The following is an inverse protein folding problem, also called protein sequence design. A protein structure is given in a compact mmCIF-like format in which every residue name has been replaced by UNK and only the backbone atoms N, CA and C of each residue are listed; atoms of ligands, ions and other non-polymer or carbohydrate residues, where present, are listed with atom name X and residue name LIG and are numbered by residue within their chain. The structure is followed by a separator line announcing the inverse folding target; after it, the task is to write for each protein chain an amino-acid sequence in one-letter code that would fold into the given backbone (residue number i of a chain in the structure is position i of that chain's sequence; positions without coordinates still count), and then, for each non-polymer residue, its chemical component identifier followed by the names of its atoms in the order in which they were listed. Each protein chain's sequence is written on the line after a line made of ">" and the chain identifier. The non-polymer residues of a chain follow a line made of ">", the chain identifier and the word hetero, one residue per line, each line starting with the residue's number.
data_IF_912114567572
#
_entry.id   IF_912114567572
#
_cell.length_a   1.000
_cell.length_b   1.000
_cell.length_c   1.000
_cell.angle_alpha   90.00
_cell.angle_beta   90.00
_cell.angle_gamma   90.00
#
_symmetry.space_group_name_H-M   'P 1'
#
loop_
_entity.id
_entity.type
_entity.pdbx_description
1 polymer ?
#
# COMPACT_ATOMS: atom_id res chain seq x y z
N UNK A 1 16.81 -37.44 -33.43
CA UNK A 1 17.15 -36.43 -32.59
C UNK A 1 16.45 -36.93 -31.16
N UNK A 2 17.53 -37.44 -30.31
CA UNK A 2 17.41 -37.79 -29.00
C UNK A 2 17.43 -36.63 -28.35
N UNK A 3 16.12 -36.31 -27.49
CA UNK A 3 16.13 -35.18 -26.43
C UNK A 3 16.79 -35.98 -25.30
N UNK A 4 17.82 -35.16 -24.59
CA UNK A 4 18.53 -35.89 -23.61
C UNK A 4 17.88 -34.64 -22.29
N UNK A 5 16.82 -35.58 -22.02
CA UNK A 5 16.11 -34.65 -20.51
C UNK A 5 17.27 -35.10 -19.50
N UNK A 6 17.45 -33.60 -19.52
CA UNK A 6 18.65 -33.37 -17.83
C UNK A 6 17.47 -34.46 -17.01
N UNK A 7 18.73 -35.15 -16.68
CA UNK A 7 18.13 -35.88 -15.02
C UNK A 7 18.10 -34.63 -14.29
N UNK A 8 16.63 -34.53 -13.68
CA UNK A 8 16.73 -33.71 -12.68
C UNK A 8 17.00 -34.13 -11.30
N UNK A 9 17.73 -33.16 -10.38
CA UNK A 9 18.43 -33.78 -9.03
C UNK A 9 16.97 -33.93 -8.25
N UNK A 10 17.18 -35.04 -7.62
CA UNK A 10 15.97 -35.47 -6.62
C UNK A 10 16.55 -34.37 -5.14
N UNK A 11 15.31 -34.34 -4.49
CA UNK A 11 15.48 -33.62 -3.19
C UNK A 11 15.32 -34.92 -2.32
N UNK A 12 16.67 -34.23 -1.59
CA UNK A 12 17.10 -34.95 -0.12
C UNK A 12 16.98 -34.02 1.07
N UNK A 13 16.24 -35.08 1.99
CA UNK A 13 16.34 -34.19 3.45
C UNK A 13 17.43 -33.89 4.01
N UNK A 14 17.80 -32.63 4.90
CA UNK A 14 19.08 -32.34 5.32
C UNK A 14 18.49 -32.37 6.57
N UNK A 15 19.12 -32.97 7.65
CA UNK A 15 18.78 -32.34 9.18
C UNK A 15 19.39 -30.90 9.21
N UNK A 16 19.20 -30.42 10.65
CA UNK A 16 19.49 -29.16 11.03
C UNK A 16 21.26 -28.79 10.88
N UNK A 17 22.18 -29.85 11.86
CA UNK A 17 23.05 -29.73 11.69
C UNK A 17 23.90 -30.01 10.49
N UNK A 18 23.36 -30.92 9.40
CA UNK A 18 23.57 -30.61 7.89
C UNK A 18 23.72 -29.06 7.24
N UNK A 19 22.18 -28.63 7.56
CA UNK A 19 22.07 -27.39 7.38
C UNK A 19 23.30 -25.98 8.11
N UNK A 20 23.72 -26.11 9.12
CA UNK A 20 24.50 -25.39 9.62
C UNK A 20 25.86 -25.50 9.47
N UNK A 21 26.67 -26.91 9.07
CA UNK A 21 27.59 -27.00 8.29
C UNK A 21 27.56 -26.78 7.04
N UNK A 22 26.64 -26.76 6.18
CA UNK A 22 26.29 -26.25 4.79
C UNK A 22 26.38 -24.48 4.68
N UNK A 23 26.42 -23.83 5.97
CA UNK A 23 26.51 -22.51 6.28
C UNK A 23 27.55 -22.28 6.35
N UNK A 24 28.23 -22.73 7.19
CA UNK A 24 29.50 -22.83 7.76
C UNK A 24 30.75 -22.90 6.44
N UNK A 25 30.55 -23.71 5.63
CA UNK A 25 31.26 -24.07 4.56
C UNK A 25 30.91 -22.96 3.38
N UNK A 26 30.14 -22.19 3.45
CA UNK A 26 29.72 -20.91 2.60
C UNK A 26 30.37 -19.57 3.11
N UNK A 27 31.10 -19.86 4.36
CA UNK A 27 31.72 -18.71 4.90
C UNK A 27 30.69 -18.33 6.17
N UNK A 28 29.42 -18.44 5.93
CA UNK A 28 29.03 -17.69 7.37
C UNK A 28 29.27 -18.28 8.71
N UNK A 29 29.30 -17.27 9.62
CA UNK A 29 29.53 -17.13 10.97
C UNK A 29 28.67 -17.66 11.82
N UNK A 30 28.68 -19.18 12.28
CA UNK A 30 27.88 -19.54 13.57
C UNK A 30 28.85 -19.73 14.48
N UNK A 31 27.96 -18.61 15.60
CA UNK A 31 28.54 -18.54 16.97
C UNK A 31 28.45 -19.80 17.74
N UNK A 32 27.34 -20.12 18.21
CA UNK A 32 26.47 -21.18 18.18
C UNK A 32 25.82 -21.67 17.67
N UNK A 33 25.73 -23.39 17.50
CA UNK A 33 25.34 -24.31 16.85
C UNK A 33 23.50 -24.45 17.22
N UNK A 34 23.59 -24.27 18.53
CA UNK A 34 22.01 -24.38 19.43
C UNK A 34 21.17 -23.24 18.96
N UNK A 35 22.23 -21.99 19.13
CA UNK A 35 20.90 -21.06 18.18
C UNK A 35 20.86 -20.90 17.38
N UNK A 36 21.86 -21.34 16.64
CA UNK A 36 21.55 -21.47 14.91
C UNK A 36 20.40 -22.43 14.47
N UNK A 37 20.42 -23.59 14.97
CA UNK A 37 19.31 -24.96 15.04
C UNK A 37 17.77 -23.39 15.75
N UNK A 38 17.86 -23.41 16.57
CA UNK A 38 16.79 -22.48 17.19
C UNK A 38 15.93 -21.59 16.24
N UNK A 39 17.48 -20.81 15.77
CA UNK A 39 16.99 -20.04 14.65
C UNK A 39 15.98 -20.34 13.38
N UNK A 40 16.92 -21.51 13.08
CA UNK A 40 15.99 -22.66 11.70
C UNK A 40 14.75 -23.47 11.85
N UNK A 41 15.02 -23.61 13.60
CA UNK A 41 13.56 -24.26 13.27
C UNK A 41 12.59 -22.88 13.70
N UNK A 42 12.69 -22.15 14.30
CA UNK A 42 11.39 -20.74 14.48
C UNK A 42 11.34 -20.64 12.93
N UNK A 43 12.13 -20.05 12.04
CA UNK A 43 11.94 -18.70 11.10
C UNK A 43 11.85 -19.87 9.64
N UNK A 44 12.84 -21.05 9.81
CA UNK A 44 13.39 -22.22 8.54
C UNK A 44 14.05 -21.26 7.51
N UNK A 45 14.69 -22.75 7.19
CA UNK A 45 15.71 -22.09 6.17
C UNK A 45 15.48 -21.55 4.87
N UNK A 46 14.24 -21.91 4.49
CA UNK A 46 14.11 -20.95 3.41
C UNK A 46 13.73 -19.63 3.72
N UNK A 47 12.92 -19.04 4.97
CA UNK A 47 12.55 -17.68 5.36
C UNK A 47 13.83 -16.94 5.66
N UNK A 48 14.70 -17.74 6.31
CA UNK A 48 15.96 -16.83 7.03
C UNK A 48 16.81 -17.06 6.41
N UNK A 49 17.55 -17.71 5.40
CA UNK A 49 18.90 -18.02 4.79
C UNK A 49 18.74 -17.59 2.95
N UNK A 50 17.67 -18.37 2.45
CA UNK A 50 17.39 -18.03 0.58
C UNK A 50 17.04 -17.27 0.90
N UNK A 51 15.48 -16.17 1.64
CA UNK A 51 15.29 -15.09 1.53
C UNK A 51 16.62 -14.09 1.69
N UNK A 52 17.28 -14.07 2.57
CA UNK A 52 18.43 -12.88 2.28
C UNK A 52 19.90 -13.11 1.99
N UNK A 53 20.39 -14.03 1.51
CA UNK A 53 21.52 -14.26 1.40
C UNK A 53 21.83 -13.52 -0.12
N UNK A 54 21.16 -12.96 -0.77
CA UNK A 54 21.54 -12.06 -1.69
C UNK A 54 22.14 -10.84 -1.66
N UNK A 55 21.59 -10.34 -0.08
CA UNK A 55 22.05 -9.44 0.29
C UNK A 55 23.65 -9.16 1.25
N UNK A 56 23.73 -10.22 1.60
CA UNK A 56 25.13 -10.22 2.45
C UNK A 56 26.29 -11.51 1.26
N UNK A 57 25.96 -11.99 0.08
CA UNK A 57 26.94 -12.85 -0.05
C UNK A 57 27.63 -11.76 -1.26
N UNK A 58 29.28 -12.03 -1.15
CA UNK A 58 30.03 -11.86 -2.45
C UNK A 58 29.02 -11.67 -4.06
N UNK A 59 29.55 -10.93 -4.57
CA UNK A 59 28.87 -10.37 -6.13
C UNK A 59 29.38 -11.82 -6.84
N UNK A 60 28.27 -12.11 -7.69
CA UNK A 60 28.48 -13.28 -8.56
C UNK A 60 29.22 -14.65 -8.13
N UNK A 61 29.71 -14.26 -6.30
CA UNK A 61 29.81 -15.93 -5.70
C UNK A 61 28.28 -16.40 -4.60
N UNK A 62 27.96 -17.68 -4.47
CA UNK A 62 27.46 -18.53 -3.99
C UNK A 62 27.46 -18.53 -2.36
N UNK A 63 28.77 -17.39 -1.79
CA UNK A 63 29.28 -17.56 -0.69
C UNK A 63 29.38 -16.14 -0.15
N UNK A 64 29.36 -16.32 1.32
CA UNK A 64 29.03 -15.08 2.39
C UNK A 64 29.99 -14.08 2.42
N UNK A 65 30.02 -12.75 2.35
CA UNK A 65 31.14 -11.62 2.72
C UNK A 65 31.71 -12.01 3.96
N UNK A 66 33.26 -11.63 4.06
CA UNK A 66 33.57 -11.66 5.37
C UNK A 66 32.84 -11.45 6.76
N UNK A 67 32.92 -11.76 7.86
CA UNK A 67 31.97 -11.36 9.17
C UNK A 67 30.63 -11.08 9.21
N UNK A 68 30.12 -11.94 8.52
CA UNK A 68 28.96 -12.13 8.16
C UNK A 68 28.16 -13.16 9.46
N UNK A 69 27.68 -13.24 10.11
CA UNK A 69 26.57 -13.82 11.22
C UNK A 69 25.58 -14.21 10.89
N UNK A 70 24.87 -15.40 11.11
CA UNK A 70 23.48 -16.00 11.06
C UNK A 70 22.19 -14.93 11.92
N UNK A 71 22.99 -14.55 12.66
CA UNK A 71 22.47 -13.11 13.61
C UNK A 71 21.87 -12.42 12.36
N UNK A 72 22.67 -11.54 11.30
CA UNK A 72 22.66 -10.50 11.05
C UNK A 72 21.07 -11.04 10.21
N UNK A 73 20.97 -12.09 9.19
CA UNK A 73 20.09 -12.60 8.41
C UNK A 73 18.94 -12.78 9.37
N UNK A 74 18.67 -12.81 10.36
CA UNK A 74 17.78 -12.83 11.78
C UNK A 74 17.13 -10.96 11.82
N UNK A 75 18.39 -10.72 11.67
CA UNK A 75 18.26 -9.07 12.01
C UNK A 75 17.28 -8.50 10.95
N UNK A 76 17.68 -9.01 10.02
CA UNK A 76 16.81 -8.71 8.47
C UNK A 76 15.60 -9.41 8.34
N UNK A 77 15.32 -10.10 8.97
CA UNK A 77 13.92 -10.88 9.01
C UNK A 77 13.01 -10.22 10.03
N UNK A 78 13.74 -9.90 11.15
CA UNK A 78 12.96 -9.66 11.96
C UNK A 78 12.73 -7.78 11.81
N UNK A 79 14.22 -6.93 11.19
CA UNK A 79 13.71 -5.33 10.35
C UNK A 79 12.50 -5.29 9.49
N UNK A 80 12.13 -6.58 8.43
CA UNK A 80 11.20 -6.64 7.53
C UNK A 80 10.17 -6.80 7.91
N UNK A 81 9.74 -7.69 9.15
CA UNK A 81 8.86 -8.22 9.42
C UNK A 81 8.21 -7.07 10.30
N UNK A 82 8.68 -6.34 10.88
CA UNK A 82 8.39 -5.19 12.04
C UNK A 82 7.74 -3.76 10.91
N UNK A 83 8.30 -3.89 9.61
CA UNK A 83 8.08 -2.98 8.83
C UNK A 83 6.31 -3.69 8.35
N UNK A 84 6.56 -4.77 7.97
CA UNK A 84 5.56 -5.03 7.25
C UNK A 84 4.05 -5.37 8.13
N UNK A 85 4.52 -5.11 9.53
CA UNK A 85 3.31 -6.04 10.17
C UNK A 85 2.85 -4.07 10.53
N UNK A 86 3.61 -3.15 10.19
CA UNK A 86 3.30 -1.67 10.06
C UNK A 86 2.48 -1.28 9.56
N UNK A 87 3.07 -1.99 7.97
CA UNK A 87 2.14 -1.14 6.80
C UNK A 87 0.90 -1.98 6.35
N UNK A 88 0.98 -3.53 6.87
CA UNK A 88 -0.16 -4.38 6.79
C UNK A 88 -1.38 -3.62 7.49
N UNK A 89 -0.85 -3.27 8.75
CA UNK A 89 -2.27 -2.69 9.43
C UNK A 89 -2.81 -1.21 8.85
N UNK A 90 -1.77 -0.29 8.53
CA UNK A 90 -2.16 0.66 7.82
C UNK A 90 -2.99 0.25 6.00
N UNK A 91 -2.79 -0.99 5.80
CA UNK A 91 -3.28 -1.06 4.49
C UNK A 91 -4.71 -1.49 4.80
N UNK A 92 -5.27 -2.24 6.30
CA UNK A 92 -6.04 -2.51 6.40
C UNK A 92 -7.39 -1.00 6.87
N UNK A 93 -6.83 -0.64 7.55
CA UNK A 93 -7.56 0.79 7.50
C UNK A 93 -7.75 1.27 6.34
N UNK A 94 -6.46 1.73 5.36
CA UNK A 94 -7.35 2.26 4.08
C UNK A 94 -7.87 1.39 3.39
N UNK A 95 -8.14 0.06 3.47
CA UNK A 95 -9.39 -1.01 2.66
C UNK A 95 -10.50 -0.57 3.55
N UNK A 96 -10.69 -0.37 4.84
CA UNK A 96 -11.83 -0.27 5.18
C UNK A 96 -12.60 1.35 4.99
N UNK A 97 -11.99 2.05 4.71
CA UNK A 97 -11.85 3.57 4.44
C UNK A 97 -12.48 3.46 3.28
N UNK A 98 -11.98 2.46 2.00
CA UNK A 98 -12.22 2.16 0.91
C UNK A 98 -13.91 1.71 0.68
N UNK A 99 -14.38 0.89 1.56
CA UNK A 99 -15.27 -0.15 1.69
C UNK A 99 -16.38 0.80 2.42
N UNK A 100 -16.44 1.44 3.29
CA UNK A 100 -17.05 2.64 4.07
C UNK A 100 -17.62 3.24 3.08
N UNK A 101 -17.08 4.47 2.06
CA UNK A 101 -16.71 4.93 1.28
C UNK A 101 -17.92 4.48 -0.12
N UNK A 102 -17.72 3.32 -0.48
CA UNK A 102 -18.26 2.51 -1.68
C UNK A 102 -19.50 1.93 -0.93
N UNK A 103 -19.92 1.50 0.50
CA UNK A 103 -21.19 1.21 1.11
C UNK A 103 -21.98 2.70 1.62
N UNK A 104 -21.49 3.44 1.49
CA UNK A 104 -22.35 5.15 1.62
C UNK A 104 -22.53 5.29 0.58
N UNK A 105 -21.70 5.25 -0.65
CA UNK A 105 -22.50 6.01 -1.75
C UNK A 105 -23.44 4.70 -2.55
N UNK A 106 -23.11 3.15 -2.43
CA UNK A 106 -24.19 2.40 -3.11
C UNK A 106 -25.62 3.05 -2.73
N UNK A 107 -25.84 2.74 -0.89
CA UNK A 107 -26.84 2.73 -0.43
C UNK A 107 -27.69 4.58 -0.58
N UNK A 108 -27.01 5.46 -1.11
CA UNK A 108 -27.12 6.65 -1.32
C UNK A 108 -27.75 6.63 -2.76
N UNK A 109 -27.44 6.11 -3.74
CA UNK A 109 -27.72 6.08 -4.64
C UNK A 109 -28.65 5.26 -5.10
N UNK A 110 -28.39 4.04 -4.97
CA UNK A 110 -28.98 2.32 -5.57
C UNK A 110 -30.29 1.83 -4.51
N UNK A 111 -30.33 2.45 -3.04
CA UNK A 111 -31.03 1.98 -1.98
C UNK A 111 -30.29 0.94 -1.27
N UNK A 112 -31.01 0.40 0.52
CA UNK A 112 -30.21 -0.58 0.69
C UNK A 112 -30.03 -2.20 0.61
N UNK A 113 -31.53 -2.28 -0.74
CA UNK A 113 -32.13 -3.76 -0.69
C UNK A 113 -30.79 -4.24 -1.78
N UNK A 114 -30.55 -5.54 -1.43
CA UNK A 114 -29.82 -6.54 -2.31
C UNK A 114 -30.04 -6.10 -3.62
N UNK A 115 -31.35 -6.23 -4.18
CA UNK A 115 -31.63 -5.91 -5.82
C UNK A 115 -31.80 -4.89 -5.92
N UNK A 116 -31.71 -4.49 -5.08
CA UNK A 116 -31.40 -2.76 -5.78
C UNK A 116 -30.21 -2.24 -5.92
N UNK A 117 -28.90 -2.39 -5.15
CA UNK A 117 -27.68 -2.10 -4.76
C UNK A 117 -26.83 -2.99 -6.38
N UNK A 118 -27.16 -4.59 -6.17
CA UNK A 118 -26.94 -5.32 -6.93
C UNK A 118 -26.98 -5.36 -8.39
N UNK A 119 -28.36 -4.61 -8.99
CA UNK A 119 -28.79 -4.65 -9.83
C UNK A 119 -27.65 -3.88 -11.03
N UNK A 120 -27.27 -4.52 -12.31
CA UNK A 120 -25.88 -4.91 -13.13
C UNK A 120 -26.48 -3.58 -13.76
N UNK A 121 -27.95 -3.53 -14.51
CA UNK A 121 -28.04 -2.27 -15.29
C UNK A 121 -27.83 -1.07 -14.68
N UNK A 122 -27.49 -0.88 -13.34
CA UNK A 122 -27.21 0.51 -12.91
C UNK A 122 -25.93 0.57 -12.71
N UNK A 123 -24.89 -0.40 -13.53
CA UNK A 123 -23.44 -0.48 -13.25
C UNK A 123 -22.71 -0.14 -14.81
N UNK A 124 -21.64 0.17 -15.13
CA UNK A 124 -20.98 0.30 -16.22
C UNK A 124 -20.47 -1.40 -16.58
N UNK A 125 -20.41 -1.42 -17.85
CA UNK A 125 -20.17 -2.56 -18.46
C UNK A 125 -21.26 -3.87 -18.19
N UNK A 126 -22.25 -3.52 -18.48
CA UNK A 126 -23.45 -4.78 -18.79
C UNK A 126 -22.99 -6.05 -18.72
N UNK A 127 -21.97 -6.52 -18.96
CA UNK A 127 -21.47 -8.06 -19.42
C UNK A 127 -20.35 -8.29 -17.91
N UNK A 128 -20.02 -7.25 -17.44
CA UNK A 128 -18.90 -7.56 -16.54
C UNK A 128 -19.35 -7.54 -15.12
N UNK A 129 -20.89 -6.50 -15.29
CA UNK A 129 -21.36 -5.89 -14.05
C UNK A 129 -22.87 -7.21 -13.95
N UNK A 130 -23.46 -7.88 -14.97
CA UNK A 130 -23.72 -9.62 -14.65
C UNK A 130 -22.97 -10.04 -13.52
N UNK A 131 -21.62 -10.72 -14.33
CA UNK A 131 -20.81 -11.52 -13.55
C UNK A 131 -20.48 -10.93 -12.29
N UNK A 132 -20.26 -10.09 -11.51
CA UNK A 132 -19.56 -9.46 -10.47
C UNK A 132 -20.77 -9.64 -9.33
N UNK A 133 -21.89 -8.79 -9.59
CA UNK A 133 -23.55 -8.79 -9.11
C UNK A 133 -23.88 -10.61 -8.98
N UNK A 134 -23.80 -11.11 -9.81
CA UNK A 134 -24.25 -12.73 -9.78
C UNK A 134 -22.93 -13.48 -8.49
N UNK A 135 -21.58 -13.24 -8.70
CA UNK A 135 -20.87 -13.58 -7.98
C UNK A 135 -20.93 -13.51 -6.62
N UNK A 136 -20.83 -12.08 -6.45
CA UNK A 136 -21.51 -11.01 -5.03
C UNK A 136 -23.10 -11.68 -4.46
N UNK A 137 -24.31 -12.03 -5.03
CA UNK A 137 -25.08 -12.57 -4.64
C UNK A 137 -25.03 -13.81 -4.08
N UNK A 138 -24.48 -14.54 -4.94
CA UNK A 138 -24.24 -16.11 -4.50
C UNK A 138 -23.23 -16.15 -3.58
N UNK A 139 -22.54 -15.12 -2.94
CA UNK A 139 -21.33 -14.82 -1.68
C UNK A 139 -22.85 -14.50 -0.64
N UNK A 140 -23.47 -13.91 -0.88
CA UNK A 140 -24.83 -13.26 0.19
C UNK A 140 -25.23 -14.59 0.47
N UNK A 141 -26.14 -15.59 -0.18
CA UNK A 141 -26.65 -16.25 0.34
C UNK A 141 -25.62 -17.34 0.80
N UNK A 142 -25.20 -17.77 0.07
CA UNK A 142 -24.60 -19.03 0.99
C UNK A 142 -23.52 -18.60 2.23
N UNK A 143 -22.98 -17.21 2.78
CA UNK A 143 -22.92 -16.60 3.80
C UNK A 143 -23.86 -17.00 5.15
N UNK A 144 -23.09 -18.10 6.02
CA UNK A 144 -23.71 -18.14 7.33
C UNK A 144 -22.69 -17.71 8.68
N UNK A 145 -22.43 -16.64 8.45
CA UNK A 145 -21.22 -15.96 9.46
C UNK A 145 -22.37 -14.59 10.09
N UNK A 146 -21.57 -14.33 11.02
CA UNK A 146 -22.47 -13.57 11.06
C UNK A 146 -21.09 -11.54 11.20
N UNK A 147 -21.96 -10.52 10.59
CA UNK A 147 -23.64 -10.47 11.10
C UNK A 147 -24.19 -10.63 9.70
N UNK A 148 -23.67 -11.01 8.90
CA UNK A 148 -24.44 -11.23 7.58
C UNK A 148 -25.94 -12.32 7.78
N UNK A 149 -25.37 -13.43 8.54
CA UNK A 149 -26.46 -14.82 8.70
C UNK A 149 -27.61 -13.42 9.36
N UNK A 150 -27.19 -12.70 10.82
CA UNK A 150 -28.25 -12.37 11.50
C UNK A 150 -29.58 -11.69 10.34
N UNK A 151 -28.61 -10.47 9.41
CA UNK A 151 -29.32 -9.45 8.30
C UNK A 151 -30.50 -10.63 8.02
N UNK A 152 -30.07 -11.36 7.46
CA UNK A 152 -30.79 -12.20 6.47
C UNK A 152 -31.87 -12.84 7.03
N UNK A 153 -31.74 -13.33 8.53
CA UNK A 153 -32.62 -13.89 9.31
C UNK A 153 -33.81 -12.61 10.02
N UNK A 154 -33.46 -11.64 10.46
CA UNK A 154 -34.05 -10.61 11.11
C UNK A 154 -35.05 -9.91 9.96
N UNK A 155 -33.94 -9.39 9.12
CA UNK A 155 -34.77 -8.03 7.77
C UNK A 155 -34.51 -8.60 6.49
N UNK A 156 -34.70 -10.08 6.40
CA UNK A 156 -34.94 -10.40 5.00
C UNK A 156 -33.57 -9.93 3.80
N UNK A 157 -33.14 -8.95 4.66
CA UNK A 157 -32.00 -8.39 3.44
C UNK A 157 -30.43 -8.03 3.76
N UNK A 158 -29.72 -8.09 3.30
CA UNK A 158 -28.47 -7.47 3.55
C UNK A 158 -28.06 -6.15 2.73
N UNK A 159 -27.87 -4.53 4.10
CA UNK A 159 -26.92 -3.96 3.34
C UNK A 159 -25.47 -3.86 3.03
N UNK A 160 -25.39 -2.43 2.30
CA UNK A 160 -24.00 -2.27 1.64
C UNK A 160 -22.94 -2.54 2.43
N UNK A 161 -23.26 -2.20 3.63
CA UNK A 161 -21.97 -2.11 4.42
C UNK A 161 -21.34 -3.46 5.01
N UNK A 162 -22.44 -4.29 5.28
CA UNK A 162 -22.35 -5.72 5.83
C UNK A 162 -22.22 -6.48 4.89
N UNK A 163 -22.32 -6.56 3.09
CA UNK A 163 -22.22 -7.17 2.09
C UNK A 163 -20.62 -6.96 2.17
N UNK A 164 -19.95 -5.75 1.97
CA UNK A 164 -18.33 -5.14 1.76
C UNK A 164 -17.56 -5.52 2.79
N UNK A 165 -18.29 -5.81 4.23
CA UNK A 165 -17.35 -6.24 5.05
C UNK A 165 -17.01 -8.19 4.81
N UNK A 166 -18.06 -8.53 4.29
CA UNK A 166 -17.73 -9.82 3.89
C UNK A 166 -17.10 -10.43 2.20
N UNK A 167 -16.44 -9.72 1.85
CA UNK A 167 -15.64 -9.75 0.38
C UNK A 167 -14.45 -9.18 0.89
N UNK A 168 -13.42 -10.37 0.36
CA UNK A 168 -11.45 -9.66 0.23
C UNK A 168 -11.35 -8.33 -0.51
N UNK A 169 -10.25 -7.55 -0.27
CA UNK A 169 -9.86 -6.33 -1.50
C UNK A 169 -10.36 -6.50 -3.05
N UNK A 170 -9.42 -7.73 -2.92
CA UNK A 170 -10.10 -8.10 -4.52
C UNK A 170 -11.18 -8.03 -5.24
N UNK A 171 -12.01 -8.65 -3.76
CA UNK A 171 -13.26 -8.61 -4.78
C UNK A 171 -14.02 -7.22 -4.25
N UNK A 172 -13.74 -6.66 -3.40
CA UNK A 172 -14.17 -4.80 -3.42
C UNK A 172 -13.68 -4.16 -4.46
N UNK A 173 -11.74 -4.40 -5.41
CA UNK A 173 -11.44 -3.63 -6.59
C UNK A 173 -12.43 -3.99 -7.33
N UNK A 174 -12.49 -5.53 -7.63
CA UNK A 174 -13.63 -5.52 -8.60
C UNK A 174 -14.90 -5.20 -8.91
N UNK A 175 -15.61 -5.43 -7.83
CA UNK A 175 -16.69 -4.55 -7.97
C UNK A 175 -16.75 -2.73 -7.74
N UNK A 176 -15.52 -1.92 -7.69
CA UNK A 176 -14.88 -0.82 -7.78
C UNK A 176 -15.16 -0.40 -9.35
N UNK A 177 -14.55 -1.40 -9.93
CA UNK A 177 -14.14 -1.45 -11.54
C UNK A 177 -15.56 -1.44 -12.66
N UNK A 178 -16.72 -1.71 -11.87
CA UNK A 178 -17.99 -1.40 -12.45
C UNK A 178 -18.72 0.18 -12.14
N UNK A 179 -18.33 0.68 -11.00
CA UNK A 179 -18.58 1.58 -10.43
C UNK A 179 -18.87 3.06 -11.56
N UNK A 180 -20.65 3.52 -12.07
CA UNK A 180 -20.87 4.63 -12.48
C UNK A 180 -19.57 5.89 -12.28
N UNK A 181 -19.42 6.71 -13.14
CA UNK A 181 -18.30 7.66 -12.65
C UNK A 181 -18.28 8.62 -11.92
N UNK A 182 -19.83 9.11 -11.93
CA UNK A 182 -20.25 10.09 -10.00
C UNK A 182 -20.56 8.69 -8.87
N UNK A 183 -20.50 7.75 -9.11
CA UNK A 183 -19.96 6.41 -7.79
C UNK A 183 -18.09 6.84 -7.55
N UNK A 184 -17.35 6.90 -8.44
CA UNK A 184 -15.94 7.00 -8.30
C UNK A 184 -15.34 8.04 -8.17
N UNK A 185 -16.26 9.24 -8.43
CA UNK A 185 -15.89 10.46 -8.22
C UNK A 185 -16.15 10.36 -6.81
N UNK A 186 -16.89 10.17 -6.05
CA UNK A 186 -17.17 9.93 -4.29
C UNK A 186 -15.94 9.21 -3.89
N UNK A 187 -15.86 8.40 -4.30
CA UNK A 187 -14.72 7.74 -3.53
C UNK A 187 -13.33 8.08 -3.74
N UNK A 188 -13.29 8.85 -4.95
CA UNK A 188 -11.88 9.92 -4.88
C UNK A 188 -12.17 11.05 -4.17
N UNK A 189 -12.79 11.09 -3.72
CA UNK A 189 -13.05 12.70 -2.57
C UNK A 189 -12.63 12.37 -1.83
N UNK A 190 -13.56 11.31 -0.90
CA UNK A 190 -13.27 10.38 -0.11
C UNK A 190 -11.93 9.78 0.31
N UNK A 191 -11.49 9.73 -0.54
CA UNK A 191 -9.86 8.82 -0.10
C UNK A 191 -8.58 9.89 -0.53
N UNK A 192 -9.08 11.01 -1.26
CA UNK A 192 -7.83 12.04 -1.52
C UNK A 192 -7.84 13.15 -0.85
N UNK A 193 -6.83 13.94 -0.16
CA UNK A 193 -6.82 14.81 0.88
C UNK A 193 -7.61 16.33 -0.15
N UNK A 194 -8.79 16.27 -0.65
CA UNK A 194 -9.21 17.19 -1.94
C UNK A 194 -10.57 17.88 -1.38
N UNK A 195 -11.16 17.50 0.17
CA UNK A 195 -12.23 18.01 0.35
C UNK A 195 -12.23 18.30 2.17
N UNK A 196 -12.25 19.73 2.90
CA UNK A 196 -12.24 20.07 3.58
C UNK A 196 -11.61 20.96 4.80
N UNK A 197 -11.03 22.11 3.87
CA UNK A 197 -10.66 23.07 3.97
C UNK A 197 -12.13 24.24 3.91
N UNK A 198 -12.66 25.11 4.55
CA UNK A 198 -13.65 25.63 4.61
C UNK A 198 -14.54 26.19 3.18
N UNK A 199 -14.26 25.72 2.10
CA UNK A 199 -14.19 25.59 0.89
C UNK A 199 -15.41 24.83 -0.36
N UNK A 200 -16.30 25.03 -0.26
CA UNK A 200 -17.29 24.15 -1.10
C UNK A 200 -16.94 23.67 -2.24
N UNK A 201 -17.49 22.14 -2.48
CA UNK A 201 -16.96 21.95 -3.64
C UNK A 201 -15.87 21.53 -4.57
N UNK A 202 -15.76 20.48 -4.91
CA UNK A 202 -14.80 19.77 -5.63
C UNK A 202 -14.06 20.75 -6.92
N UNK A 203 -15.23 21.46 -7.05
CA UNK A 203 -15.04 22.63 -8.46
C UNK A 203 -14.30 23.65 -7.75
N UNK A 204 -14.50 23.59 -6.11
CA UNK A 204 -13.52 24.63 -5.86
C UNK A 204 -12.14 24.30 -5.01
N UNK A 205 -12.12 23.14 -5.34
CA UNK A 205 -10.49 22.24 -5.00
C UNK A 205 -9.88 22.40 -6.34
N UNK A 206 -10.50 22.10 -7.80
CA UNK A 206 -10.22 21.67 -8.62
C UNK A 206 -9.97 23.58 -8.89
N UNK A 207 -10.90 24.49 -9.06
CA UNK A 207 -10.62 25.65 -9.43
C UNK A 207 -9.41 26.31 -8.61
N UNK A 208 -9.02 26.23 -7.17
CA UNK A 208 -7.70 26.77 -6.08
C UNK A 208 -6.39 26.12 -7.16
N UNK A 209 -6.34 24.69 -6.67
CA UNK A 209 -5.21 24.04 -7.63
C UNK A 209 -4.85 24.20 -8.65
N UNK A 210 -5.81 24.51 -9.56
CA UNK A 210 -5.46 24.64 -10.75
C UNK A 210 -5.66 26.10 -11.70
N UNK A 211 -6.99 26.78 -11.28
CA UNK A 211 -7.39 27.80 -12.35
C UNK A 211 -6.84 29.38 -11.91
N UNK A 212 -6.05 29.29 -10.55
CA UNK A 212 -5.47 30.36 -9.72
C UNK A 212 -3.73 30.11 -10.85
N UNK A 213 -3.65 29.37 -11.10
CA UNK A 213 -2.61 29.39 -12.13
C UNK A 213 -2.59 29.49 -13.28
N UNK A 214 -3.95 30.10 -13.80
CA UNK A 214 -4.52 30.26 -14.90
C UNK A 214 -5.01 32.10 -14.99
N UNK A 215 -4.85 32.33 -16.22
CA UNK A 215 -5.28 33.88 -16.39
C UNK A 215 -7.07 33.38 -16.84
N UNK A 216 -7.53 33.27 -16.63
CA UNK A 216 -8.93 32.98 -16.47
C UNK A 216 -9.28 33.88 -17.56
N UNK A 217 -9.32 34.64 -17.97
CA UNK A 217 -9.87 35.81 -18.63
C UNK A 217 -9.36 35.30 -20.16
N UNK A 218 -8.86 34.35 -20.54
CA UNK A 218 -7.79 33.84 -21.40
C UNK A 218 -8.91 32.72 -22.73
N UNK A 219 -9.66 32.32 -21.50
CA UNK A 219 -10.54 30.83 -21.74
C UNK A 219 -12.35 31.02 -21.84
N UNK A 220 -12.44 30.00 -22.67
CA UNK A 220 -14.08 30.19 -22.34
C UNK A 220 -14.42 29.11 -21.60
N UNK A 221 -15.49 29.31 -21.00
CA UNK A 221 -16.30 28.63 -20.14
C UNK A 221 -16.42 26.97 -20.77
N UNK A 222 -16.48 26.78 -21.49
CA UNK A 222 -16.27 25.50 -22.28
C UNK A 222 -15.19 24.89 -22.32
N UNK A 223 -13.83 25.60 -22.54
CA UNK A 223 -12.44 25.34 -22.03
C UNK A 223 -12.21 25.03 -20.74
N UNK A 224 -12.91 25.59 -19.64
CA UNK A 224 -12.63 25.34 -18.33
C UNK A 224 -13.30 24.49 -17.88
N UNK A 225 -14.70 23.87 -18.76
CA UNK A 225 -15.08 22.60 -18.04
C UNK A 225 -14.09 21.69 -18.55
N UNK A 226 -13.54 21.98 -19.97
CA UNK A 226 -13.22 20.54 -20.39
C UNK A 226 -11.67 20.37 -19.43
N UNK A 227 -10.96 21.19 -19.29
CA UNK A 227 -9.98 21.06 -18.29
C UNK A 227 -10.07 20.23 -16.83
N UNK A 228 -11.47 20.98 -16.29
CA UNK A 228 -11.64 20.73 -15.06
C UNK A 228 -12.23 19.01 -15.51
N UNK A 229 -12.68 18.40 -16.20
CA UNK A 229 -13.15 17.14 -16.73
C UNK A 229 -11.89 16.53 -16.81
N UNK A 230 -11.10 16.56 -17.31
CA UNK A 230 -9.29 16.07 -17.72
C UNK A 230 -8.66 15.84 -16.30
N UNK A 231 -8.65 16.61 -15.34
CA UNK A 231 -8.44 16.87 -14.48
C UNK A 231 -8.79 15.95 -13.51
N UNK A 232 -10.41 15.70 -13.40
CA UNK A 232 -11.23 14.56 -12.69
C UNK A 232 -10.52 13.54 -13.15
N UNK A 233 -10.67 13.58 -14.21
CA UNK A 233 -10.04 11.82 -14.86
C UNK A 233 -8.88 11.53 -14.10
N UNK A 234 -7.61 12.46 -14.25
CA UNK A 234 -6.73 12.82 -14.06
C UNK A 234 -7.01 12.03 -12.51
N UNK A 235 -7.15 12.38 -11.74
CA UNK A 235 -7.34 11.97 -10.23
C UNK A 235 -8.00 10.40 -10.10
N UNK A 236 -9.41 10.44 -10.71
CA UNK A 236 -9.99 9.35 -10.59
C UNK A 236 -9.05 7.92 -10.98
N UNK A 237 -8.03 8.48 -12.19
CA UNK A 237 -6.60 7.43 -12.49
C UNK A 237 -5.49 7.23 -11.25
N UNK A 238 -5.52 8.14 -10.68
CA UNK A 238 -4.64 7.95 -9.60
C UNK A 238 -4.87 7.60 -8.37
N UNK A 239 -6.61 7.38 -7.88
CA UNK A 239 -6.86 6.81 -7.06
C UNK A 239 -7.49 5.51 -6.93
N UNK A 240 -7.49 4.88 -8.74
CA UNK A 240 -7.49 3.47 -9.22
C UNK A 240 -5.71 3.29 -8.88
N UNK A 241 -5.03 3.66 -9.03
CA UNK A 241 -3.63 3.56 -9.60
C UNK A 241 -3.09 2.60 -7.88
N UNK A 242 -3.49 3.83 -7.04
CA UNK A 242 -3.60 3.99 -5.64
C UNK A 242 -4.29 2.84 -4.99
N UNK A 243 -5.04 2.92 -5.60
CA UNK A 243 -6.18 1.15 -5.26
C UNK A 243 -5.18 -0.46 -5.16
N UNK A 244 -4.72 -0.08 -6.40
CA UNK A 244 -4.13 -1.48 -7.50
C UNK A 244 -2.60 -1.85 -6.76
N UNK A 245 -1.96 -0.76 -6.69
CA UNK A 245 -0.70 -0.69 -5.44
C UNK A 245 -0.79 -0.93 -4.40
N UNK A 246 -1.76 -1.18 -3.40
CA UNK A 246 -1.89 -1.06 -2.41
C UNK A 246 -2.34 -2.35 -1.87
N UNK A 247 -3.30 -2.84 -3.26
CA UNK A 247 -3.68 -4.29 -3.36
C UNK A 247 -2.55 -5.77 -3.96
N UNK A 248 -1.74 -4.92 -4.32
CA UNK A 248 -0.27 -5.75 -4.99
C UNK A 248 0.38 -5.91 -3.91
N UNK A 249 0.73 -4.80 -2.11
CA UNK A 249 1.58 -5.25 -1.38
C UNK A 249 0.55 -6.33 -1.26
N UNK A 250 -0.75 -5.89 -0.38
CA UNK A 250 -1.49 -6.81 -0.15
C UNK A 250 -1.93 -8.80 -0.17
N UNK A 251 -1.41 -8.59 -1.48
CA UNK A 251 -1.23 -10.18 -2.46
C UNK A 251 0.14 -10.46 -1.86
N UNK A 252 1.36 -9.37 -2.44
CA UNK A 252 2.57 -9.96 -1.68
C UNK A 252 2.62 -10.17 -0.54
N UNK A 253 2.11 -10.07 0.53
CA UNK A 253 1.62 -10.57 1.79
C UNK A 253 1.48 -11.71 1.91
N UNK A 254 0.27 -11.91 1.36
CA UNK A 254 -0.66 -13.43 1.41
C UNK A 254 0.13 -14.47 0.70
N UNK A 255 1.51 -13.82 -0.29
CA UNK A 255 2.37 -14.63 -0.73
C UNK A 255 3.12 -15.19 0.26
N UNK A 256 3.58 -13.97 1.08
CA UNK A 256 4.92 -14.44 2.05
C UNK A 256 5.89 -13.90 1.37
N UNK A 257 5.88 -12.88 0.02
CA UNK A 257 6.54 -12.64 -1.00
C UNK A 257 7.51 -11.71 0.43
N UNK A 258 8.89 -11.49 -0.01
CA UNK A 258 9.81 -9.88 0.13
C UNK A 258 9.17 -8.59 0.13
N UNK A 259 9.59 -7.68 1.05
CA UNK A 259 9.23 -6.59 1.00
C UNK A 259 10.36 -5.61 0.52
N UNK A 260 11.87 -5.96 0.47
CA UNK A 260 12.78 -6.15 0.33
C UNK A 260 12.87 -6.16 -1.66
N UNK A 261 12.79 -5.08 -1.78
CA UNK A 261 12.88 -4.54 -3.77
C UNK A 261 11.20 -4.87 -3.84
N UNK A 262 10.78 -4.45 -2.75
CA UNK A 262 9.11 -4.29 -3.53
C UNK A 262 8.79 -3.52 -4.66
N UNK A 263 7.89 -4.20 -5.70
CA UNK A 263 7.96 -3.28 -6.54
C UNK A 263 6.14 -3.68 -6.96
N UNK A 264 5.03 -2.92 -7.43
CA UNK A 264 3.84 -2.62 -7.52
C UNK A 264 3.70 -3.16 -9.04
N UNK A 265 2.76 -3.88 -9.68
CA UNK A 265 2.39 -3.71 -10.81
C UNK A 265 1.97 -2.54 -11.92
N UNK A 266 1.54 -1.88 -10.97
CA UNK A 266 0.81 -0.25 -10.78
C UNK A 266 1.60 0.54 -10.48
N UNK A 267 2.31 1.34 -11.69
CA UNK A 267 2.87 2.97 -11.53
C UNK A 267 2.05 4.30 -10.83
N UNK A 268 2.58 4.96 -9.84
CA UNK A 268 2.02 6.36 -10.17
C UNK A 268 2.45 7.01 -10.80
N UNK A 269 1.93 8.06 -11.28
CA UNK A 269 2.18 8.92 -12.34
C UNK A 269 2.86 10.38 -11.89
N UNK A 270 3.72 11.07 -12.12
CA UNK A 270 4.87 12.02 -11.49
C UNK A 270 3.76 13.17 -11.49
N UNK A 271 2.92 13.48 -12.59
CA UNK A 271 2.00 14.58 -12.69
C UNK A 271 0.93 14.46 -11.59
N UNK A 272 0.74 13.65 -11.24
CA UNK A 272 -0.79 13.32 -10.25
C UNK A 272 0.08 12.90 -8.58
N UNK A 273 1.35 12.70 -8.97
CA UNK A 273 1.97 12.78 -7.58
C UNK A 273 2.57 14.24 -6.82
N UNK A 274 2.40 15.38 -7.91
CA UNK A 274 3.21 16.37 -7.74
C UNK A 274 1.39 17.11 -7.03
N UNK A 275 -0.01 16.71 -7.30
CA UNK A 275 -0.64 17.37 -6.32
C UNK A 275 -0.19 17.28 -4.85
N UNK A 276 0.13 16.17 -4.29
CA UNK A 276 0.00 15.88 -2.68
C UNK A 276 1.74 15.64 -2.34
N UNK A 277 2.41 15.88 -3.36
CA UNK A 277 3.48 15.80 -2.96
C UNK A 277 4.62 17.05 -3.67
N UNK A 278 5.57 17.22 -3.25
CA UNK A 278 6.76 18.29 -3.62
C UNK A 278 8.04 17.85 -3.61
N UNK A 279 9.07 18.80 -3.96
CA UNK A 279 10.61 18.22 -4.06
C UNK A 279 11.49 17.74 -2.40
N UNK A 280 10.67 18.49 -1.60
CA UNK A 280 11.42 18.05 -0.02
C UNK A 280 10.57 16.30 0.12
N UNK A 281 10.08 15.34 -1.03
CA UNK A 281 9.46 14.09 -0.59
C UNK A 281 10.22 13.31 -1.40
N UNK A 282 10.46 13.62 -3.07
CA UNK A 282 11.21 13.29 -3.87
C UNK A 282 11.81 14.36 -5.44
N UNK A 283 12.54 14.15 -5.30
CA UNK A 283 13.00 15.13 -6.75
C UNK A 283 12.38 14.24 -8.11
N UNK A 284 12.33 15.17 -9.26
CA UNK A 284 11.46 14.45 -10.62
C UNK A 284 13.39 13.64 -10.77
N UNK A 285 14.51 14.09 -11.06
CA UNK A 285 15.53 13.36 -11.03
C UNK A 285 15.47 11.55 -10.25
N UNK A 286 15.61 11.73 -8.83
CA UNK A 286 15.29 10.87 -8.24
C UNK A 286 13.84 9.54 -8.79
N UNK A 287 12.42 10.59 -9.31
CA UNK A 287 11.84 9.68 -9.92
C UNK A 287 12.21 9.08 -11.00
N UNK A 288 12.58 9.96 -12.55
CA UNK A 288 13.06 9.18 -13.06
C UNK A 288 14.10 8.19 -13.47
N UNK A 289 15.14 8.40 -12.51
CA UNK A 289 16.57 7.50 -12.87
C UNK A 289 16.49 6.70 -11.54
N UNK A 290 15.67 6.42 -10.75
CA UNK A 290 15.77 5.46 -9.81
C UNK A 290 14.35 4.93 -9.75
N UNK A 291 13.31 5.13 -10.07
CA UNK A 291 12.05 5.18 -10.08
C UNK A 291 11.70 5.27 -8.57
N UNK A 292 12.16 6.38 -7.72
CA UNK A 292 11.51 6.25 -6.81
C UNK A 292 9.93 7.01 -6.31
N UNK A 293 9.43 6.48 -5.58
CA UNK A 293 7.84 6.57 -5.58
C UNK A 293 6.84 6.66 -6.86
N UNK A 294 7.51 5.60 -7.69
CA UNK A 294 6.56 4.95 -8.86
C UNK A 294 5.82 3.81 -8.49
N UNK A 295 6.40 2.72 -8.05
CA UNK A 295 5.43 1.60 -7.93
C UNK A 295 6.52 0.85 -6.89
N UNK A 296 7.11 1.49 -6.41
CA UNK A 296 8.41 1.14 -5.19
C UNK A 296 8.05 0.85 -3.94
N UNK A 297 8.83 0.70 -2.77
CA UNK A 297 7.68 0.36 -1.30
C UNK A 297 7.71 1.90 -0.62
N UNK A 298 8.47 2.68 -1.79
CA UNK A 298 8.46 4.06 -1.04
C UNK A 298 7.17 4.73 -1.08
N UNK A 299 6.82 4.14 -2.99
CA UNK A 299 5.20 4.88 -3.42
C UNK A 299 4.02 3.99 -2.95
N UNK A 300 4.49 3.06 -1.89
CA UNK A 300 3.23 2.18 -1.37
C UNK A 300 2.90 3.18 -0.29
N UNK A 301 4.20 4.01 1.17
CA UNK A 301 3.91 4.58 2.25
C UNK A 301 3.53 5.75 1.38
N UNK A 302 3.94 6.55 0.19
CA UNK A 302 3.20 7.60 0.05
C UNK A 302 2.22 7.71 -0.02
N UNK A 303 1.38 6.60 -0.85
CA UNK A 303 -0.05 6.30 -1.55
C UNK A 303 -0.63 6.27 -0.10
N UNK A 304 -0.09 5.45 1.11
CA UNK A 304 -0.97 5.25 2.59
C UNK A 304 -1.15 6.60 2.92
N UNK A 305 0.26 7.05 3.18
CA UNK A 305 -0.07 9.15 3.75
C UNK A 305 -0.64 10.01 3.35
N UNK A 306 -0.80 9.56 1.90
CA UNK A 306 -1.75 10.52 1.12
C UNK A 306 -3.69 10.02 1.37
N UNK A 307 -3.22 9.22 1.48
CA UNK A 307 -4.71 8.47 1.25
C UNK A 307 -5.73 8.07 2.43
N UNK A 308 -4.66 7.71 3.88
CA UNK A 308 -5.32 7.62 4.99
C UNK A 308 -6.18 8.99 5.02
N UNK A 309 -7.10 8.65 7.05
CA UNK A 309 -7.37 10.06 7.71
C UNK A 309 -5.90 10.75 7.91
N UNK A 310 -5.89 12.14 8.17
CA UNK A 310 -5.10 12.58 8.81
C UNK A 310 -4.69 11.87 10.19
N UNK A 311 -5.01 11.53 11.11
CA UNK A 311 -4.72 10.99 12.03
C UNK A 311 -4.24 9.37 12.09
N UNK A 312 -5.05 8.44 11.44
CA UNK A 312 -3.66 7.60 10.67
C UNK A 312 -2.69 7.64 10.00
N UNK A 313 -2.22 8.47 8.77
CA UNK A 313 -1.36 9.24 8.26
C UNK A 313 -0.36 10.04 8.86
N UNK A 314 -0.32 10.49 10.43
CA UNK A 314 0.48 10.83 11.54
C UNK A 314 0.45 9.94 12.14
N UNK A 315 0.21 8.64 12.70
CA UNK A 315 0.10 7.53 13.30
C UNK A 315 0.78 6.49 12.62
N UNK A 316 0.59 6.06 11.23
CA UNK A 316 1.99 5.41 10.42
C UNK A 316 3.39 6.23 10.34
N UNK A 317 3.26 7.60 10.14
CA UNK A 317 4.70 8.09 10.41
C UNK A 317 5.03 7.70 11.75
N UNK A 318 4.43 8.05 12.85
CA UNK A 318 4.79 7.70 14.31
C UNK A 318 5.39 6.93 14.28
N UNK A 319 4.49 5.59 13.96
CA UNK A 319 4.99 3.96 14.03
C UNK A 319 6.02 3.60 13.49
N UNK A 320 6.71 4.32 12.07
CA UNK A 320 8.08 4.10 11.43
C UNK A 320 8.71 4.75 11.78
N UNK A 321 9.01 6.04 13.15
CA UNK A 321 9.69 6.77 13.51
C UNK A 321 10.16 5.75 15.23
N UNK A 322 8.97 5.48 15.57
CA UNK A 322 9.17 4.09 16.26
C UNK A 322 10.16 3.38 16.05
N UNK A 323 10.08 2.15 15.15
CA UNK A 323 10.21 1.50 14.36
C UNK A 323 11.95 1.80 14.03
N UNK A 324 12.51 2.80 13.69
CA UNK A 324 13.39 3.43 13.24
C UNK A 324 14.42 3.42 14.86
N UNK A 325 13.83 3.79 15.42
CA UNK A 325 14.65 4.58 17.29
C UNK A 325 14.73 2.90 16.99
N UNK A 326 13.77 1.97 17.40
CA UNK A 326 13.95 0.60 18.38
C UNK A 326 15.56 -0.11 17.43
N UNK A 327 15.26 0.04 15.93
CA UNK A 327 16.60 -0.57 15.20
C UNK A 327 17.43 0.38 15.33
N UNK A 328 17.85 1.39 15.65
CA UNK A 328 19.26 2.22 15.37
C UNK A 328 19.58 2.40 16.94
N UNK A 329 19.34 2.17 18.27
CA UNK A 329 19.87 2.37 19.36
C UNK A 329 21.43 2.17 19.37
N UNK A 330 21.96 1.13 18.82
CA UNK A 330 23.12 0.66 18.93
C UNK A 330 23.57 0.87 17.56
N UNK A 331 25.42 1.61 17.31
CA UNK A 331 26.04 1.16 16.37
C UNK A 331 25.88 0.45 15.41
N UNK A 332 26.29 -0.99 16.24
CA UNK A 332 25.64 -1.75 15.47
C UNK A 332 24.59 -2.03 14.61
N UNK A 333 22.98 -1.80 15.02
CA UNK A 333 22.01 -1.89 14.95
C UNK A 333 21.73 -0.98 13.62
N UNK A 334 22.15 -0.10 13.91
CA UNK A 334 22.33 1.85 13.01
C UNK A 334 22.79 0.83 11.75
N UNK A 335 24.06 0.33 11.74
CA UNK A 335 24.46 0.01 10.46
C UNK A 335 23.81 -0.89 9.81
N UNK A 336 23.20 -2.19 10.14
CA UNK A 336 22.62 -3.11 9.94
C UNK A 336 20.85 -3.01 9.20
N UNK A 337 20.64 -1.85 9.90
CA UNK A 337 19.64 -1.00 9.73
C UNK A 337 19.48 -0.13 8.27
N UNK A 338 20.32 0.59 8.00
CA UNK A 338 21.36 1.42 7.47
C UNK A 338 21.36 0.53 6.28
N UNK A 339 21.61 -0.54 6.65
CA UNK A 339 21.88 -1.82 4.89
C UNK A 339 20.67 -2.35 4.28
N UNK A 340 19.75 -2.44 5.24
CA UNK A 340 18.38 -2.68 5.41
C UNK A 340 17.67 -1.82 4.42
N UNK A 341 17.82 -0.69 5.11
CA UNK A 341 17.20 0.81 3.82
C UNK A 341 17.71 0.89 2.51
N UNK A 342 18.85 0.47 2.59
CA UNK A 342 19.96 0.50 1.32
C UNK A 342 19.00 -0.66 0.16
N UNK A 343 18.90 -1.64 1.14
CA UNK A 343 18.24 -3.09 0.21
C UNK A 343 16.92 -2.79 -0.63
N UNK A 344 16.65 -2.15 0.53
CA UNK A 344 15.07 -1.61 0.07
C UNK A 344 14.58 -0.32 -0.63
N UNK A 345 15.98 0.07 -1.53
CA UNK A 345 15.76 1.05 -2.20
C UNK A 345 14.80 2.81 -1.83
N UNK A 346 15.21 2.67 -0.48
CA UNK A 346 14.56 3.62 0.55
C UNK A 346 15.70 4.71 0.79
N UNK A 347 15.26 6.37 0.06
CA UNK A 347 16.05 7.30 0.63
C UNK A 347 16.51 6.89 2.58
N UNK A 348 17.67 7.55 3.06
CA UNK A 348 17.58 7.47 4.20
C UNK A 348 17.05 8.49 5.23
N UNK A 349 16.28 9.32 4.76
CA UNK A 349 15.87 10.21 5.34
C UNK A 349 14.11 10.14 4.86
N UNK A 350 13.86 8.72 4.39
CA UNK A 350 12.74 8.17 3.70
C UNK A 350 11.37 8.62 4.80
N UNK A 351 11.42 8.86 5.90
CA UNK A 351 10.32 9.40 7.34
C UNK A 351 10.35 10.78 7.31
N UNK A 352 11.21 11.52 7.10
CA UNK A 352 11.13 12.66 7.11
C UNK A 352 10.75 13.49 5.61
N UNK A 353 10.94 12.66 4.71
CA UNK A 353 10.35 13.30 3.56
C UNK A 353 8.59 12.50 3.34
N UNK A 354 8.33 11.84 4.01
CA UNK A 354 7.08 11.27 4.26
C UNK A 354 5.97 12.35 4.91
N UNK A 355 7.02 12.99 6.42
CA UNK A 355 6.22 14.36 6.72
C UNK A 355 5.98 15.70 5.69
N UNK A 356 6.75 15.70 4.94
CA UNK A 356 6.50 16.43 3.78
C UNK A 356 5.12 16.23 3.03
N UNK A 357 4.79 15.39 3.00
CA UNK A 357 3.27 14.96 1.81
C UNK A 357 2.27 15.92 2.68
N UNK A 358 1.41 16.67 1.52
CA UNK A 358 0.52 17.66 2.26
C UNK A 358 -1.11 16.43 2.71
N UNK A 359 -0.86 16.64 4.00
CA UNK A 359 -2.30 16.05 4.94
C UNK A 359 -3.12 16.59 5.00
N UNK A 360 -4.45 16.29 5.21
CA UNK A 360 -5.58 16.91 5.68
C UNK A 360 -5.75 17.53 6.94
N UNK A 361 -5.48 19.29 7.21
CA UNK A 361 -5.11 19.41 8.51
C UNK A 361 -6.76 19.66 9.00
N UNK A 362 -7.04 19.81 10.24
CA UNK A 362 -8.32 20.16 11.05
C UNK A 362 -8.33 21.73 11.26
N UNK A 363 -8.90 22.47 11.24
CA UNK A 363 -9.20 24.01 11.68
C UNK A 363 -8.27 24.34 12.91
N UNK A 364 -8.54 23.69 14.08
CA UNK A 364 -7.82 23.77 15.35
C UNK A 364 -6.00 23.85 15.00
N UNK A 365 -5.52 22.50 13.84
CA UNK A 365 -4.42 22.70 13.79
C UNK A 365 -3.59 23.88 12.79
N UNK A 366 -4.52 24.20 12.15
CA UNK A 366 -4.52 25.27 11.01
C UNK A 366 -4.51 26.59 11.78
N UNK A 367 -5.54 26.64 12.42
CA UNK A 367 -5.22 28.25 13.75
C UNK A 367 -4.02 27.81 14.58
N UNK A 368 -3.37 26.61 14.52
CA UNK A 368 -2.56 26.35 15.31
C UNK A 368 -1.00 27.00 15.01
N UNK A 369 -0.78 26.26 13.76
CA UNK A 369 0.26 26.74 12.94
C UNK A 369 -0.09 28.27 12.67
N UNK A 370 -1.10 28.91 12.12
CA UNK A 370 -1.43 30.45 12.16
C UNK A 370 -0.66 30.95 13.32
N UNK A 371 -1.15 30.90 14.54
CA UNK A 371 -0.87 31.26 15.44
C UNK A 371 0.91 31.20 15.79
N UNK A 372 1.27 29.68 15.65
CA UNK A 372 2.82 29.44 15.47
C UNK A 372 3.46 30.33 14.32
N UNK A 373 3.16 30.82 13.42
CA UNK A 373 3.64 31.82 12.39
C UNK A 373 3.68 32.97 13.24
N UNK A 374 2.26 33.36 13.58
CA UNK A 374 2.22 35.03 14.03
C UNK A 374 3.01 35.51 15.36
N UNK A 375 3.38 34.14 16.16
CA UNK A 375 4.37 34.21 17.45
C UNK A 375 5.76 34.16 16.65
N UNK A 376 6.04 34.02 16.09
CA UNK A 376 7.16 34.12 15.26
C UNK A 376 7.78 35.13 14.23
N UNK A 377 6.93 36.13 14.36
CA UNK A 377 6.92 37.65 13.49
C UNK A 377 6.51 38.65 14.54
#
# INVERSE_FOLDING_TARGET
>A
MRCFSLSKKEVQFHDYQYMVNKLRNKGLIIDSNRIAIELLQSVGYYNLINRYKSEFYLPDKKVYRSNVHITDLYYYHRIEDDLRNILFQFAIKFEQRLKESMAYIMAKRRGVKTSEYLNPLTYRNKNKAIKITKFLNKKISECNDDPTKYYKEKYGDVPPWIMLSNITFGQTRMLLSIFPRNMTKYIMIKLLPIGKNNYGDIDEFIFNEFMDSLDLDKYSDKELNQISEKYENTLIKFTRNVISLIHDYRNNLAHGNRLIHFHANTSLELRTLRIFTNNSVFSDEEYYNNQLCSNDLFALMAALVITLDKYDSIYLISQLEVWKKANTATDITKKQFDQFISSSDLPSDFIKRLKNITIEKTNRQKNKEFRDFMDNF
#
